data_IF_071281133693
#
_entry.id   IF_071281133693
#
_cell.length_a   1.000
_cell.length_b   1.000
_cell.length_c   1.000
_cell.angle_alpha   90.00
_cell.angle_beta   90.00
_cell.angle_gamma   90.00
#
_symmetry.space_group_name_H-M   'P 1'
#
loop_
_entity.id
_entity.type
_entity.pdbx_description
1 polymer ?
#
# COMPACT_ATOMS: atom_id res chain seq x y z
N UNK A 1 42.75 -36.34 13.39
CA UNK A 1 42.89 -36.64 14.85
C UNK A 1 43.41 -35.08 15.31
N UNK A 2 42.98 -34.28 15.64
CA UNK A 2 41.56 -33.82 16.44
C UNK A 2 41.93 -32.94 17.47
N UNK A 3 42.21 -32.16 17.89
CA UNK A 3 42.59 -31.08 18.82
C UNK A 3 41.46 -29.61 18.90
N UNK A 4 40.51 -29.21 18.65
CA UNK A 4 40.01 -28.01 18.39
C UNK A 4 39.52 -28.09 19.42
N UNK A 5 40.60 -27.31 20.71
CA UNK A 5 40.05 -26.88 22.02
C UNK A 5 39.26 -26.14 22.44
N UNK A 6 37.82 -26.59 22.95
CA UNK A 6 36.93 -25.77 23.12
C UNK A 6 37.54 -24.56 24.30
N UNK A 7 37.10 -23.27 23.70
CA UNK A 7 37.29 -21.89 24.70
C UNK A 7 36.29 -21.29 24.50
N UNK A 8 35.12 -21.79 25.56
CA UNK A 8 33.96 -21.97 26.48
C UNK A 8 34.34 -21.18 27.63
N UNK A 9 35.44 -20.58 27.65
CA UNK A 9 35.48 -19.75 29.20
C UNK A 9 34.49 -18.61 28.90
N UNK A 10 33.57 -19.23 30.11
CA UNK A 10 32.43 -17.90 30.35
C UNK A 10 32.88 -17.11 31.79
N UNK A 11 33.38 -15.88 31.54
CA UNK A 11 33.74 -15.15 32.44
C UNK A 11 32.71 -15.26 33.47
N UNK A 12 32.87 -15.86 35.16
CA UNK A 12 31.70 -15.83 36.16
C UNK A 12 31.52 -14.67 36.74
N UNK A 13 31.81 -13.38 35.81
CA UNK A 13 30.90 -12.52 36.75
C UNK A 13 29.67 -11.67 35.76
N UNK A 14 29.47 -12.13 35.24
CA UNK A 14 28.04 -11.61 34.45
C UNK A 14 27.02 -11.11 35.52
N UNK A 15 27.32 -10.50 36.32
CA UNK A 15 25.82 -9.96 37.09
C UNK A 15 25.61 -8.70 36.32
N UNK A 16 23.72 -9.07 35.72
CA UNK A 16 23.72 -8.19 35.08
C UNK A 16 23.23 -6.75 35.93
N UNK A 17 23.83 -5.59 35.83
CA UNK A 17 23.31 -4.18 36.92
C UNK A 17 22.34 -4.09 36.55
N UNK A 18 21.69 -3.32 37.81
CA UNK A 18 20.37 -3.05 37.89
C UNK A 18 19.56 -2.41 37.29
N UNK A 19 20.20 -1.46 36.19
CA UNK A 19 20.19 -1.03 35.46
C UNK A 19 19.57 -1.84 34.11
N UNK A 20 20.27 -2.56 33.50
CA UNK A 20 20.27 -3.67 32.55
C UNK A 20 19.11 -4.46 32.90
N UNK A 21 18.43 -4.63 33.70
CA UNK A 21 18.09 -5.54 34.18
C UNK A 21 16.51 -4.80 34.73
N UNK A 22 16.18 -3.37 34.42
CA UNK A 22 15.67 -2.44 34.67
C UNK A 22 15.17 -2.50 32.82
N UNK A 23 16.31 -2.29 32.04
CA UNK A 23 15.71 -1.35 30.64
C UNK A 23 15.35 -2.99 29.98
N UNK A 24 15.60 -4.36 30.66
CA UNK A 24 14.88 -5.37 30.09
C UNK A 24 13.33 -5.80 30.36
N UNK A 25 13.29 -5.38 32.00
CA UNK A 25 11.73 -5.55 32.32
C UNK A 25 11.13 -4.37 31.24
N UNK A 26 11.64 -2.76 30.77
CA UNK A 26 10.92 -1.98 30.50
C UNK A 26 10.65 -2.69 28.62
N UNK A 27 11.81 -3.16 27.90
CA UNK A 27 11.62 -4.16 26.45
C UNK A 27 10.73 -5.22 26.82
N UNK A 28 10.55 -5.48 27.63
CA UNK A 28 9.60 -7.20 27.89
C UNK A 28 8.17 -6.13 28.41
N UNK A 29 7.78 -5.53 29.22
CA UNK A 29 6.84 -5.16 29.85
C UNK A 29 6.36 -4.20 28.40
N UNK A 30 7.12 -3.29 28.03
CA UNK A 30 6.62 -1.98 27.10
C UNK A 30 6.38 -2.50 25.78
N UNK A 31 7.29 -3.44 25.30
CA UNK A 31 7.08 -4.09 23.91
C UNK A 31 6.76 -5.27 23.59
N UNK A 32 7.16 -6.40 24.22
CA UNK A 32 7.11 -7.92 23.92
C UNK A 32 5.61 -8.10 24.24
N UNK A 33 5.18 -7.91 25.66
CA UNK A 33 3.74 -8.64 26.11
C UNK A 33 2.99 -7.30 25.35
N UNK A 34 2.93 -6.37 25.49
CA UNK A 34 2.21 -5.71 24.12
C UNK A 34 1.58 -6.29 22.60
N UNK A 35 3.07 -6.40 22.13
CA UNK A 35 3.11 -7.28 21.02
C UNK A 35 2.25 -8.72 20.98
N UNK A 36 2.92 -9.67 22.23
CA UNK A 36 2.13 -10.89 22.24
C UNK A 36 0.51 -10.57 22.71
N UNK A 37 0.07 -9.68 23.25
CA UNK A 37 -1.30 -9.66 23.58
C UNK A 37 -2.16 -9.04 22.00
N UNK A 38 -1.43 -8.45 21.22
CA UNK A 38 -2.09 -7.96 20.10
C UNK A 38 -2.09 -9.24 18.87
N UNK A 39 -0.50 -10.29 19.12
CA UNK A 39 -0.71 -10.76 17.89
C UNK A 39 -1.53 -12.35 18.69
N UNK A 40 -1.79 -12.03 19.40
CA UNK A 40 -2.78 -13.25 20.03
C UNK A 40 -4.49 -12.73 19.96
N UNK A 41 -4.71 -12.01 20.12
CA UNK A 41 -5.94 -10.90 19.27
C UNK A 41 -6.27 -10.57 17.95
N UNK A 42 -4.92 -10.44 17.14
CA UNK A 42 -4.97 -10.42 15.97
C UNK A 42 -4.87 -9.05 15.13
N UNK A 43 -4.81 -7.98 16.56
CA UNK A 43 -5.50 -6.82 16.49
C UNK A 43 -4.85 -6.16 17.36
N UNK A 44 -4.09 -4.80 17.42
CA UNK A 44 -3.71 -3.85 18.77
C UNK A 44 -5.45 -3.25 19.35
N UNK A 45 -5.33 -3.06 20.15
CA UNK A 45 -6.58 -2.67 21.27
C UNK A 45 -7.14 -1.28 20.90
N UNK A 46 -8.36 -1.13 20.55
CA UNK A 46 -8.74 0.15 19.61
C UNK A 46 -8.24 1.29 20.83
N UNK A 47 -8.43 1.45 22.34
CA UNK A 47 -8.05 2.43 23.41
C UNK A 47 -6.73 2.73 23.47
N UNK A 48 -5.46 1.95 22.58
CA UNK A 48 -3.99 2.27 22.69
C UNK A 48 -4.08 3.51 22.02
N UNK A 49 -2.63 4.16 22.53
CA UNK A 49 -2.43 5.37 22.34
C UNK A 49 -1.40 5.77 20.82
N UNK A 50 -1.89 5.93 20.13
CA UNK A 50 -1.48 6.08 18.33
C UNK A 50 -0.27 5.40 18.19
N UNK A 51 0.53 6.19 18.71
CA UNK A 51 2.04 5.45 18.27
C UNK A 51 2.40 4.33 18.53
N UNK A 52 1.60 3.65 19.90
CA UNK A 52 1.66 2.04 20.03
C UNK A 52 1.05 1.39 19.09
N UNK A 53 -0.21 1.73 18.74
CA UNK A 53 -0.90 1.04 17.52
C UNK A 53 -0.20 1.56 15.63
N UNK A 54 0.75 2.16 15.58
CA UNK A 54 1.44 2.85 14.90
C UNK A 54 2.59 1.39 14.69
N UNK A 55 3.57 1.29 15.86
CA UNK A 55 4.36 0.53 16.57
C UNK A 55 4.07 -1.07 15.85
N UNK A 56 2.82 -1.37 16.33
CA UNK A 56 2.22 -2.58 16.22
C UNK A 56 1.88 -3.10 14.73
N UNK A 57 1.51 -2.03 13.64
CA UNK A 57 1.27 -2.28 12.38
C UNK A 57 2.69 -2.80 11.62
N UNK A 58 3.58 -2.19 12.33
CA UNK A 58 4.96 -2.29 11.54
C UNK A 58 5.56 -3.78 12.06
N UNK A 59 5.22 -4.51 13.24
CA UNK A 59 5.39 -5.22 13.62
C UNK A 59 4.32 -6.35 13.66
N UNK A 60 3.47 -6.15 12.61
CA UNK A 60 2.51 -7.44 12.52
C UNK A 60 3.13 -8.63 11.75
N UNK A 61 3.46 -9.68 12.01
CA UNK A 61 3.08 -10.76 11.61
C UNK A 61 1.30 -11.06 11.61
N UNK A 62 0.53 -10.95 10.57
CA UNK A 62 -0.44 -10.80 10.27
C UNK A 62 -1.20 -12.13 11.33
N UNK A 63 -1.72 -11.55 12.06
CA UNK A 63 -2.77 -12.74 13.09
C UNK A 63 -3.78 -12.98 12.28
N UNK A 64 -4.58 -12.50 11.69
CA UNK A 64 -5.27 -12.69 10.44
C UNK A 64 -5.09 -12.92 9.06
N UNK A 65 -5.04 -13.63 8.22
CA UNK A 65 -4.64 -13.47 6.78
C UNK A 65 -5.75 -12.34 6.07
N UNK A 66 -4.98 -11.25 5.54
CA UNK A 66 -5.75 -10.66 4.69
C UNK A 66 -6.65 -11.37 3.68
N UNK A 67 -7.93 -11.55 4.11
CA UNK A 67 -9.19 -12.30 3.07
C UNK A 67 -9.29 -11.07 1.68
N UNK A 68 -8.54 -9.74 1.84
CA UNK A 68 -8.96 -9.01 0.23
C UNK A 68 -8.06 -8.39 0.56
N UNK A 69 -7.48 -7.56 -1.09
CA UNK A 69 -6.31 -6.65 -1.10
C UNK A 69 -7.15 -5.82 -2.04
N UNK A 70 -7.77 -4.56 -1.60
CA UNK A 70 -7.91 -3.76 -2.82
C UNK A 70 -7.29 -3.41 -3.37
N UNK A 71 -7.14 -3.07 -4.60
CA UNK A 71 -6.47 -2.41 -5.83
C UNK A 71 -7.17 -1.56 -6.58
N UNK A 72 -6.19 -0.55 -6.58
CA UNK A 72 -6.57 0.48 -7.83
C UNK A 72 -6.36 0.89 -9.17
N UNK A 73 -6.80 1.88 -10.17
CA UNK A 73 -6.60 1.58 -11.26
C UNK A 73 -6.63 3.13 -11.39
N UNK A 74 -6.15 3.49 -12.63
CA UNK A 74 -6.16 4.76 -13.15
C UNK A 74 -6.70 4.96 -14.85
N UNK A 75 -7.62 5.62 -15.34
CA UNK A 75 -7.84 5.61 -17.02
C UNK A 75 -8.27 6.93 -17.29
N UNK A 76 -7.69 7.57 -18.50
CA UNK A 76 -7.78 8.70 -18.95
C UNK A 76 -9.04 8.38 -19.95
N UNK A 77 -9.07 9.60 -20.54
CA UNK A 77 -10.08 10.07 -21.42
C UNK A 77 -9.62 10.99 -22.76
N UNK A 78 -9.24 10.99 -23.81
CA UNK A 78 -8.66 11.91 -24.83
C UNK A 78 -9.97 12.24 -25.60
N UNK A 79 -9.53 13.20 -26.39
CA UNK A 79 -9.99 14.39 -27.07
C UNK A 79 -10.21 13.53 -28.87
N UNK A 80 -11.30 13.56 -28.55
CA UNK A 80 -12.05 12.51 -30.03
C UNK A 80 -12.34 11.13 -29.88
N UNK A 81 -11.52 10.56 -28.67
CA UNK A 81 -12.17 9.62 -28.04
C UNK A 81 -12.78 9.37 -26.93
N UNK A 82 -13.43 7.90 -27.49
CA UNK A 82 -14.85 7.59 -26.79
C UNK A 82 -14.81 6.72 -25.65
N UNK A 83 -13.17 6.12 -25.86
CA UNK A 83 -12.99 5.32 -24.80
C UNK A 83 -12.31 5.37 -23.86
N UNK A 84 -12.08 4.75 -22.57
CA UNK A 84 -11.20 5.26 -21.51
C UNK A 84 -9.88 4.35 -21.63
N UNK A 85 -8.74 4.55 -21.64
CA UNK A 85 -7.47 4.16 -21.78
C UNK A 85 -6.76 4.04 -20.24
N UNK A 86 -6.54 2.70 -20.17
CA UNK A 86 -5.83 2.75 -18.85
C UNK A 86 -4.60 3.38 -18.86
N UNK A 87 -3.96 3.66 -17.83
CA UNK A 87 -2.62 4.69 -17.46
C UNK A 87 -1.41 3.56 -16.90
N UNK A 88 -0.36 3.40 -17.71
CA UNK A 88 0.69 2.77 -17.52
C UNK A 88 1.61 3.34 -16.26
N UNK A 89 1.20 3.17 -15.06
CA UNK A 89 1.17 3.21 -13.68
C UNK A 89 3.02 3.31 -13.57
N UNK A 90 3.63 2.46 -13.66
CA UNK A 90 5.04 2.30 -13.53
C UNK A 90 5.83 3.36 -14.23
N UNK A 91 5.26 4.29 -15.18
CA UNK A 91 5.64 5.13 -15.95
C UNK A 91 5.54 6.21 -15.13
N UNK A 92 4.56 6.25 -14.14
CA UNK A 92 4.91 7.96 -13.48
C UNK A 92 5.13 7.66 -11.68
N UNK A 93 4.63 6.22 -11.34
CA UNK A 93 4.95 5.54 -9.97
C UNK A 93 5.85 4.43 -9.26
N UNK A 94 7.08 5.04 -9.65
CA UNK A 94 7.89 3.90 -9.80
C UNK A 94 8.45 4.12 -8.08
N UNK A 95 8.09 3.06 -7.50
CA UNK A 95 9.22 2.75 -5.84
C UNK A 95 8.66 1.24 -5.74
N UNK A 96 9.91 0.51 -5.53
CA UNK A 96 10.52 -0.43 -4.54
C UNK A 96 11.89 -0.85 -4.00
N UNK A 97 11.75 -1.05 -2.86
CA UNK A 97 12.89 -1.92 -2.37
C UNK A 97 11.35 -2.85 -1.16
N UNK A 98 10.98 -2.59 -1.07
CA UNK A 98 10.19 -3.61 -0.08
C UNK A 98 8.64 -3.68 -0.39
N UNK A 99 8.35 -4.88 -1.18
CA UNK A 99 7.33 -5.06 -1.86
C UNK A 99 6.54 -4.16 -3.12
N UNK A 100 5.38 -4.94 -3.48
CA UNK A 100 4.63 -4.97 -5.30
C UNK A 100 3.50 -3.33 -5.44
N UNK A 101 3.56 -2.32 -4.65
CA UNK A 101 2.88 -1.21 -4.27
C UNK A 101 3.48 -0.06 -4.93
N UNK A 102 3.34 0.21 -5.65
CA UNK A 102 3.47 2.20 -6.48
C UNK A 102 3.74 2.76 -5.23
N UNK A 103 3.68 4.28 -5.88
CA UNK A 103 3.63 6.06 -5.31
C UNK A 103 1.73 5.28 -5.31
N UNK A 104 1.18 5.53 -6.03
CA UNK A 104 -0.16 5.87 -6.67
C UNK A 104 -0.86 4.46 -5.52
N UNK A 105 -0.21 3.43 -5.78
CA UNK A 105 -1.08 2.66 -4.74
C UNK A 105 -1.20 2.87 -3.14
N UNK A 106 -0.08 3.36 -2.31
CA UNK A 106 0.17 3.99 -1.34
C UNK A 106 -1.16 5.68 -1.14
N UNK A 107 -0.90 6.16 -2.21
CA UNK A 107 -1.93 7.51 -2.32
C UNK A 107 -2.74 7.14 -2.32
N UNK A 108 -3.43 5.97 -2.68
CA UNK A 108 -4.93 5.78 -2.94
C UNK A 108 -5.08 4.82 -1.64
N UNK A 109 -4.41 4.12 -0.87
CA UNK A 109 -4.53 3.34 0.15
C UNK A 109 -4.89 4.45 1.76
N UNK A 110 -4.25 5.85 1.70
CA UNK A 110 -4.60 6.94 2.46
C UNK A 110 -5.73 7.22 1.71
N UNK A 111 -6.10 7.88 0.22
CA UNK A 111 -6.59 8.94 0.52
C UNK A 111 -7.87 8.83 -0.35
N UNK A 112 -7.86 7.40 -1.34
CA UNK A 112 -8.50 6.80 -2.11
C UNK A 112 -10.10 6.60 -1.90
N UNK A 113 -10.19 6.22 -0.36
CA UNK A 113 -11.73 6.11 0.35
C UNK A 113 -12.12 7.25 0.70
N UNK A 114 -11.19 8.43 1.37
CA UNK A 114 -11.76 9.21 1.73
C UNK A 114 -12.59 10.88 0.27
N UNK A 115 -14.16 10.69 1.37
CA UNK A 115 -14.41 11.92 0.66
C UNK A 115 -14.43 13.23 0.10
N UNK A 116 -14.13 13.68 1.57
CA UNK A 116 -13.58 15.42 1.13
C UNK A 116 -12.37 15.70 1.26
N UNK A 117 -11.32 15.24 1.88
CA UNK A 117 -9.95 15.14 1.77
C UNK A 117 -9.33 14.67 0.53
N UNK A 118 -9.62 13.74 0.44
CA UNK A 118 -9.18 12.40 -0.81
C UNK A 118 -9.95 12.77 -2.27
N UNK A 119 -11.01 13.79 -2.45
CA UNK A 119 -11.64 14.51 -3.54
C UNK A 119 -10.70 15.27 -3.83
N UNK A 120 -10.26 16.26 -3.46
CA UNK A 120 -9.10 17.24 -3.52
C UNK A 120 -7.89 16.81 -3.73
N UNK A 121 -7.88 15.60 -3.04
CA UNK A 121 -6.21 15.24 -3.70
C UNK A 121 -6.58 14.55 -4.95
N UNK A 122 -6.87 13.59 -4.99
CA UNK A 122 -7.38 12.83 -6.46
C UNK A 122 -7.60 13.86 -7.43
N UNK A 123 -8.64 14.91 -7.51
CA UNK A 123 -8.48 16.02 -8.34
C UNK A 123 -7.06 16.83 -9.06
N UNK A 124 -6.19 17.08 -8.02
CA UNK A 124 -4.65 17.34 -7.78
C UNK A 124 -4.04 16.40 -8.40
N UNK A 125 -4.04 14.81 -8.47
CA UNK A 125 -3.34 14.38 -9.21
C UNK A 125 -3.73 13.72 -10.33
N UNK A 126 -5.07 13.97 -10.57
CA UNK A 126 -5.58 14.23 -11.93
C UNK A 126 -4.93 14.94 -12.72
N UNK A 127 -5.25 16.62 -12.29
CA UNK A 127 -4.43 17.27 -12.93
C UNK A 127 -2.97 16.95 -13.41
N UNK A 128 -2.71 16.92 -12.70
CA UNK A 128 -0.89 16.49 -12.84
C UNK A 128 -0.49 15.42 -14.04
N UNK A 129 -1.52 14.31 -13.71
CA UNK A 129 -1.75 12.85 -14.78
C UNK A 129 -1.80 13.77 -15.83
N UNK A 130 -2.51 13.97 -15.96
CA UNK A 130 -3.24 14.70 -17.57
C UNK A 130 -2.42 15.60 -18.27
N UNK A 131 -1.77 16.21 -17.46
CA UNK A 131 -0.96 17.13 -18.04
C UNK A 131 0.80 16.13 -18.45
N UNK A 132 0.97 15.29 -17.22
CA UNK A 132 2.21 14.26 -17.48
C UNK A 132 1.67 13.73 -19.40
N UNK A 133 0.79 13.19 -19.21
CA UNK A 133 -0.17 12.19 -20.58
C UNK A 133 0.37 13.07 -21.90
N UNK A 134 -0.19 13.81 -21.14
CA UNK A 134 -0.08 15.22 -22.50
C UNK A 134 1.61 15.26 -22.62
N UNK A 135 2.25 15.33 -22.16
CA UNK A 135 3.44 15.74 -22.60
C UNK A 135 4.03 14.43 -23.29
N UNK A 136 3.73 13.45 -23.06
CA UNK A 136 4.25 12.29 -22.98
C UNK A 136 3.59 11.18 -24.24
N UNK A 137 2.44 11.40 -24.37
CA UNK A 137 1.70 10.85 -25.74
C UNK A 137 0.84 12.25 -26.12
N UNK A 138 0.49 13.18 -26.59
CA UNK A 138 0.42 14.30 -27.08
C UNK A 138 -0.33 14.14 -28.27
N UNK A 139 0.89 13.74 -28.66
CA UNK A 139 0.07 12.72 -30.81
C UNK A 139 -1.07 12.20 -30.65
N UNK A 140 -1.58 11.46 -29.04
CA UNK A 140 -2.81 11.25 -29.27
C UNK A 140 -3.85 11.88 -28.96
N UNK A 141 -3.95 13.15 -28.89
CA UNK A 141 -4.54 14.26 -27.80
C UNK A 141 -4.64 14.23 -26.46
N UNK A 142 -5.78 15.65 -26.07
CA UNK A 142 -5.09 16.00 -25.29
C UNK A 142 -5.90 15.03 -24.03
N UNK A 143 -5.67 14.81 -23.09
CA UNK A 143 -6.63 14.10 -22.11
C UNK A 143 -7.65 15.07 -21.40
N UNK A 144 -8.97 14.60 -21.51
CA UNK A 144 -10.23 15.66 -21.01
C UNK A 144 -10.41 14.92 -19.92
N UNK A 145 -10.34 13.99 -19.83
CA UNK A 145 -11.09 13.33 -18.55
C UNK A 145 -10.10 12.61 -17.82
N UNK A 146 -9.89 12.31 -15.98
CA UNK A 146 -9.24 11.32 -15.44
C UNK A 146 -10.26 10.32 -14.43
N UNK A 147 -10.75 9.37 -14.62
CA UNK A 147 -11.67 8.36 -13.68
C UNK A 147 -10.09 7.56 -12.97
N UNK A 148 -10.64 6.81 -11.17
CA UNK A 148 -9.89 6.00 -10.68
C UNK A 148 -11.02 5.29 -10.38
N UNK A 149 -10.37 4.18 -10.76
CA UNK A 149 -10.83 2.87 -10.59
C UNK A 149 -10.09 1.91 -9.15
N UNK A 150 -11.24 1.28 -8.89
CA UNK A 150 -10.76 0.16 -7.41
C UNK A 150 -11.52 -1.21 -8.05
N UNK A 151 -10.73 -2.45 -6.79
CA UNK A 151 -11.43 -3.46 -6.97
C UNK A 151 -11.03 -4.17 -6.06
N UNK A 152 -11.73 -4.97 -5.47
CA UNK A 152 -11.81 -6.13 -3.96
C UNK A 152 -11.33 -7.54 -4.76
N UNK A 153 -9.73 -7.57 -4.56
CA UNK A 153 -9.25 -9.11 -4.09
C UNK A 153 -9.20 -9.86 -3.40
N UNK A 154 -10.31 -10.92 -3.46
CA UNK A 154 -10.75 -11.91 -2.32
C UNK A 154 -9.14 -12.87 -2.18
N UNK A 155 -8.19 -13.31 -1.49
CA UNK A 155 -7.54 -13.81 -1.00
C UNK A 155 -8.23 -15.25 -0.94
N UNK A 156 -8.06 -16.57 -1.85
CA UNK A 156 -8.91 -17.20 -1.20
C UNK A 156 -7.82 -18.73 -0.48
N UNK A 157 -7.89 -18.87 0.51
CA UNK A 157 -7.26 -19.52 1.58
C UNK A 157 -6.93 -21.03 1.26
N UNK A 158 -8.01 -21.57 -0.17
CA UNK A 158 -7.89 -23.36 -0.44
C UNK A 158 -6.23 -22.88 -1.73
N UNK A 159 -6.76 -21.99 -2.47
CA UNK A 159 -5.99 -21.50 -3.29
C UNK A 159 -4.63 -20.29 -2.99
N UNK A 160 -3.69 -20.21 -2.24
CA UNK A 160 -3.21 -19.12 -2.02
C UNK A 160 -2.30 -18.71 -3.56
N UNK A 161 -2.35 -17.67 -3.53
CA UNK A 161 -1.08 -16.61 -4.95
C UNK A 161 -0.13 -17.54 -4.40
N UNK A 162 0.40 -17.93 -5.51
CA UNK A 162 2.05 -18.75 -5.53
C UNK A 162 3.01 -17.32 -6.16
N UNK A 163 4.25 -17.33 -5.10
CA UNK A 163 4.83 -16.38 -5.77
C UNK A 163 4.85 -15.10 -4.62
N UNK A 164 5.66 -13.91 -5.28
CA UNK A 164 4.96 -12.58 -4.99
C UNK A 164 3.64 -11.96 -4.73
N UNK A 165 3.15 -10.83 -4.04
CA UNK A 165 1.62 -10.54 -4.73
C UNK A 165 2.00 -9.52 -5.54
N UNK A 166 1.38 -9.65 -6.81
CA UNK A 166 1.39 -8.86 -7.47
C UNK A 166 0.29 -8.21 -8.10
N UNK A 167 -0.22 -6.67 -8.15
CA UNK A 167 -1.02 -6.27 -9.07
C UNK A 167 -1.15 -6.58 -10.40
N UNK A 168 -2.61 -7.23 -10.77
CA UNK A 168 -3.17 -7.46 -11.91
C UNK A 168 -3.23 -6.73 -13.24
N UNK A 169 -3.07 -6.61 -14.01
CA UNK A 169 -2.89 -6.19 -15.20
C UNK A 169 -4.40 -6.30 -15.28
N UNK A 170 -5.19 -4.79 -15.77
CA UNK A 170 -6.73 -4.61 -16.05
C UNK A 170 -7.31 -5.99 -16.88
N UNK A 171 -6.27 -6.42 -17.98
CA UNK A 171 -6.80 -7.81 -18.94
C UNK A 171 -6.99 -9.06 -18.26
N UNK A 172 -6.24 -9.15 -16.77
CA UNK A 172 -6.39 -10.06 -15.93
C UNK A 172 -7.37 -10.37 -14.98
N UNK A 173 -8.10 -9.09 -14.93
CA UNK A 173 -9.28 -9.13 -14.00
C UNK A 173 -10.28 -10.04 -14.47
N UNK A 174 -10.42 -10.47 -15.89
CA UNK A 174 -11.51 -11.14 -16.57
C UNK A 174 -12.61 -10.40 -16.23
N UNK A 175 -13.81 -10.94 -15.57
CA UNK A 175 -15.17 -10.00 -15.05
C UNK A 175 -15.17 -9.63 -14.18
N UNK A 176 -14.45 -9.44 -12.84
CA UNK A 176 -14.25 -8.65 -11.77
C UNK A 176 -15.04 -7.00 -11.92
N UNK A 177 -16.23 -6.65 -11.77
CA UNK A 177 -16.44 -5.48 -11.61
C UNK A 177 -15.52 -4.08 -11.27
N UNK A 178 -15.24 -3.67 -11.77
CA UNK A 178 -14.30 -2.44 -11.10
C UNK A 178 -14.86 -1.05 -10.56
N UNK A 179 -14.68 -0.90 -9.38
CA UNK A 179 -16.16 0.66 -8.97
C UNK A 179 -15.12 1.89 -9.07
N UNK A 180 -16.03 2.85 -9.90
CA UNK A 180 -15.22 3.87 -10.36
C UNK A 180 -14.99 4.52 -8.26
N UNK A 181 -13.94 5.16 -8.05
CA UNK A 181 -13.64 6.06 -7.07
C UNK A 181 -13.86 7.27 -6.57
N UNK A 182 -15.01 8.03 -6.27
CA UNK A 182 -15.47 9.47 -6.40
C UNK A 182 -15.61 9.85 -7.88
N UNK A 183 -15.35 11.15 -8.33
CA UNK A 183 -16.10 11.44 -9.36
C UNK A 183 -15.47 11.43 -10.57
N UNK A 184 -15.39 11.42 -11.63
CA UNK A 184 -14.49 11.87 -13.05
C UNK A 184 -14.38 13.23 -12.79
N UNK A 185 -12.78 13.51 -12.83
CA UNK A 185 -12.08 14.81 -12.75
C UNK A 185 -12.31 15.11 -14.45
N UNK A 186 -12.92 15.92 -14.46
CA UNK A 186 -12.75 16.73 -16.02
C UNK A 186 -11.59 17.78 -16.32
N UNK A 187 -10.63 17.76 -16.84
CA UNK A 187 -9.64 18.61 -17.40
C UNK A 187 -9.97 19.31 -18.17
N UNK A 188 -10.51 18.89 -19.35
CA UNK A 188 -10.81 19.99 -20.29
C UNK A 188 -12.05 19.94 -20.93
N UNK A 189 -12.86 20.67 -21.60
CA UNK A 189 -14.45 20.56 -21.70
C UNK A 189 -13.92 19.79 -23.49
N UNK A 190 -14.94 18.62 -23.48
CA UNK A 190 -14.93 18.36 -24.93
C UNK A 190 -15.48 19.32 -26.17
N UNK A 191 -14.57 19.63 -27.00
CA UNK A 191 -14.92 20.30 -28.21
C UNK A 191 -14.61 21.54 -27.50
N UNK A 192 -13.30 22.47 -27.63
CA UNK A 192 -12.57 23.59 -28.22
C UNK A 192 -12.86 24.14 -29.67
N UNK A 193 -14.46 24.49 -29.90
CA UNK A 193 -14.89 24.90 -31.35
C UNK A 193 -15.08 26.44 -30.92
N UNK A 194 -14.79 27.59 -31.53
CA UNK A 194 -15.77 28.85 -31.18
C UNK A 194 -16.66 28.52 -32.51
#
# INVERSE_FOLDING_TARGET
MSEVGARAGGDPRWRPRARDLMLAALFVFGWLVPVGISAWRGAPPANWPRHARDLYAVSCLFGEASERISVFYVQVRREGERGWHYVDEGAYFELEPFGHRTRFDRFMARFGYQERAGATARRELATWLAAREDEREGARGRVVAVRFLWTDRHIDPEHPPTGRWRKLAPSELGAQPMRQLGEVVVIAAEGGKP
#
